data_IF_717460680233
#
_entry.id   IF_717460680233
#
_cell.length_a   1.000
_cell.length_b   1.000
_cell.length_c   1.000
_cell.angle_alpha   90.00
_cell.angle_beta   90.00
_cell.angle_gamma   90.00
#
_symmetry.space_group_name_H-M   'P 1'
#
loop_
_entity.id
_entity.type
_entity.pdbx_description
1 polymer ?
#
# COMPACT_ATOMS: atom_id res chain seq x y z
N UNK A 1 42.91 -1.91 34.81
CA UNK A 1 43.36 -2.23 33.19
C UNK A 1 42.21 -3.60 32.81
N UNK A 2 41.64 -3.20 31.92
CA UNK A 2 40.59 -3.64 31.18
C UNK A 2 40.67 -5.51 30.63
N UNK A 3 40.10 -5.91 30.85
CA UNK A 3 39.60 -7.51 29.78
C UNK A 3 38.07 -7.60 29.88
N UNK A 4 37.77 -7.46 28.48
CA UNK A 4 36.41 -7.26 28.13
C UNK A 4 35.61 -7.94 28.06
N UNK A 5 34.22 -8.14 28.87
CA UNK A 5 33.16 -8.90 28.49
C UNK A 5 32.74 -9.25 27.57
N UNK A 6 32.90 -10.27 26.23
CA UNK A 6 32.22 -10.70 25.39
C UNK A 6 30.80 -11.00 25.73
N UNK A 7 30.16 -10.61 25.17
CA UNK A 7 28.55 -11.04 25.58
C UNK A 7 27.98 -11.92 24.14
N UNK A 8 27.53 -13.08 25.19
CA UNK A 8 27.47 -14.35 24.12
C UNK A 8 25.97 -14.24 23.62
N UNK A 9 26.36 -14.39 22.40
CA UNK A 9 24.81 -14.72 20.86
C UNK A 9 24.45 -16.32 21.55
N UNK A 10 23.21 -16.27 21.96
CA UNK A 10 22.90 -18.08 21.96
C UNK A 10 22.36 -18.18 20.88
N UNK A 11 23.05 -19.17 20.37
CA UNK A 11 22.57 -19.99 18.72
C UNK A 11 22.07 -21.62 19.36
N UNK A 12 20.93 -21.40 18.75
CA UNK A 12 19.88 -22.40 18.60
C UNK A 12 20.08 -23.25 17.35
N UNK A 13 20.89 -24.49 16.81
CA UNK A 13 20.34 -24.84 15.43
C UNK A 13 19.84 -26.04 15.87
N UNK A 14 18.04 -26.12 15.91
CA UNK A 14 17.66 -27.13 16.10
C UNK A 14 16.95 -27.93 15.02
N UNK A 15 17.97 -29.41 14.48
CA UNK A 15 17.57 -30.31 13.54
C UNK A 15 16.20 -30.99 13.89
N UNK A 16 14.92 -30.26 13.01
CA UNK A 16 13.96 -31.66 12.63
C UNK A 16 13.79 -31.98 11.10
N UNK A 17 13.32 -33.28 11.15
CA UNK A 17 13.92 -34.39 9.77
C UNK A 17 12.81 -33.55 8.68
N UNK A 18 13.45 -33.60 7.55
CA UNK A 18 13.32 -33.35 6.66
C UNK A 18 13.57 -31.53 6.37
N UNK A 19 14.70 -31.49 7.26
CA UNK A 19 15.16 -29.91 7.49
C UNK A 19 15.81 -28.96 6.18
N UNK A 20 14.33 -28.07 5.56
CA UNK A 20 15.07 -27.12 5.18
C UNK A 20 16.28 -26.02 5.97
N UNK A 21 17.31 -25.92 5.83
CA UNK A 21 18.34 -25.12 6.66
C UNK A 21 17.90 -23.47 7.23
N UNK A 22 17.59 -23.35 8.03
CA UNK A 22 17.31 -22.16 8.96
C UNK A 22 18.13 -21.27 9.86
N UNK A 23 18.65 -20.08 9.45
CA UNK A 23 19.18 -19.57 10.67
C UNK A 23 18.39 -18.42 10.84
N UNK A 24 18.52 -18.66 13.02
CA UNK A 24 17.50 -17.80 13.42
C UNK A 24 18.69 -16.98 14.55
N UNK A 25 17.95 -15.42 14.80
CA UNK A 25 18.58 -14.57 15.67
C UNK A 25 17.44 -13.96 16.30
N UNK A 26 17.87 -13.26 17.43
CA UNK A 26 16.79 -12.20 18.04
C UNK A 26 16.90 -10.61 18.00
N UNK A 27 15.79 -10.14 17.57
CA UNK A 27 15.46 -8.77 18.00
C UNK A 27 14.89 -8.25 19.35
N UNK A 28 15.92 -7.55 20.11
CA UNK A 28 15.12 -6.97 21.52
C UNK A 28 14.19 -6.09 20.77
N UNK A 29 13.17 -6.15 21.49
CA UNK A 29 11.81 -5.29 21.51
C UNK A 29 11.73 -4.19 22.32
N UNK A 30 11.65 -2.74 22.00
CA UNK A 30 11.55 -1.84 23.40
C UNK A 30 10.18 -2.45 24.54
N UNK A 31 11.29 -2.67 25.40
CA UNK A 31 10.70 -2.70 26.97
C UNK A 31 10.45 -1.42 27.83
N UNK A 32 9.11 -1.02 27.38
CA UNK A 32 8.59 -0.09 28.66
C UNK A 32 7.57 -0.36 28.99
N UNK A 33 6.76 0.73 29.71
CA UNK A 33 5.68 0.03 30.58
C UNK A 33 4.27 -0.97 29.98
N UNK A 34 4.82 -0.91 28.63
CA UNK A 34 3.58 -2.09 28.22
C UNK A 34 4.12 -2.98 26.86
N UNK A 35 4.25 -4.17 26.65
CA UNK A 35 4.68 -4.97 25.75
C UNK A 35 4.86 -4.63 24.43
N UNK A 36 5.54 -4.22 23.63
CA UNK A 36 5.19 -4.37 22.02
C UNK A 36 4.37 -5.48 21.94
N UNK A 37 3.54 -5.34 20.96
CA UNK A 37 2.55 -6.86 20.19
C UNK A 37 3.32 -6.56 18.67
N UNK A 38 3.52 -7.73 18.47
CA UNK A 38 3.66 -8.21 16.71
C UNK A 38 2.64 -8.13 15.67
N UNK A 39 1.86 -8.68 16.40
CA UNK A 39 -0.10 -8.48 15.89
C UNK A 39 -0.51 -7.21 15.50
N UNK A 40 -0.16 -6.54 16.47
CA UNK A 40 -0.87 -5.22 16.18
C UNK A 40 -0.01 -4.04 15.13
N UNK A 41 1.31 -4.07 15.44
CA UNK A 41 2.15 -3.56 14.47
C UNK A 41 2.25 -4.25 13.52
N UNK A 42 1.83 -5.55 12.99
CA UNK A 42 2.15 -5.67 11.52
C UNK A 42 0.79 -5.71 10.88
N UNK A 43 -0.32 -5.89 11.65
CA UNK A 43 -2.04 -6.06 10.94
C UNK A 43 -2.52 -4.43 11.49
N UNK A 44 -1.63 -3.30 10.97
CA UNK A 44 -2.44 -1.83 11.64
C UNK A 44 -2.61 -1.15 10.33
N UNK A 45 -1.92 -1.73 9.31
CA UNK A 45 -2.27 -0.67 8.15
C UNK A 45 -2.20 -1.60 6.62
N UNK A 46 -2.70 -0.98 5.71
CA UNK A 46 -3.13 -2.20 4.53
C UNK A 46 -2.54 -2.33 3.86
N UNK A 47 -0.84 -2.02 4.02
CA UNK A 47 0.08 -2.66 3.45
C UNK A 47 0.96 -3.73 3.74
N UNK A 48 0.60 -4.44 4.72
CA UNK A 48 0.63 -5.53 5.50
C UNK A 48 -0.04 -6.65 4.51
N UNK A 49 -1.57 -6.14 4.28
CA UNK A 49 -2.09 -6.97 3.39
C UNK A 49 -1.63 -7.00 1.63
N UNK A 50 -0.79 -6.20 1.33
CA UNK A 50 0.13 -6.25 0.21
C UNK A 50 1.25 -6.85 -0.02
N UNK A 51 1.12 -8.13 -1.24
CA UNK A 51 2.12 -8.01 -1.81
C UNK A 51 3.96 -7.82 -1.52
N UNK A 52 4.56 -8.66 -0.88
CA UNK A 52 5.28 -9.92 -0.67
C UNK A 52 4.58 -10.34 0.79
N UNK A 53 4.25 -9.74 1.47
CA UNK A 53 3.80 -9.87 2.66
C UNK A 53 3.06 -10.77 2.96
N UNK A 54 3.22 -11.73 3.81
CA UNK A 54 2.16 -12.80 4.27
C UNK A 54 2.12 -13.34 5.52
N UNK A 55 1.21 -12.66 6.21
CA UNK A 55 0.86 -12.85 7.49
C UNK A 55 -0.22 -14.07 7.81
N UNK A 56 0.76 -14.91 8.85
CA UNK A 56 -0.31 -16.21 9.35
C UNK A 56 -0.66 -15.81 10.67
N UNK A 57 -2.29 -15.83 10.50
CA UNK A 57 -3.25 -15.36 12.08
C UNK A 57 -2.90 -16.93 13.17
N UNK A 58 -2.63 -17.79 12.50
CA UNK A 58 -2.26 -18.91 13.95
C UNK A 58 -1.10 -19.21 14.34
N UNK A 59 -0.12 -19.00 13.57
CA UNK A 59 1.42 -18.89 14.45
C UNK A 59 1.86 -17.33 15.14
N UNK A 60 0.79 -16.07 14.32
CA UNK A 60 1.23 -15.02 14.41
C UNK A 60 2.96 -14.66 13.62
N UNK A 61 2.84 -15.11 12.68
CA UNK A 61 4.23 -15.36 12.02
C UNK A 61 4.08 -14.16 10.52
N UNK A 62 4.69 -13.18 10.64
CA UNK A 62 5.28 -12.44 9.18
C UNK A 62 6.40 -12.96 8.00
N UNK A 63 6.03 -13.31 7.67
CA UNK A 63 6.99 -13.91 6.20
C UNK A 63 6.77 -12.60 5.10
N UNK A 64 8.22 -12.84 4.78
CA UNK A 64 8.41 -12.02 3.72
C UNK A 64 9.88 -11.80 3.14
N UNK A 65 10.22 -12.14 1.72
CA UNK A 65 11.40 -11.65 1.00
C UNK A 65 11.75 -10.31 1.58
N UNK A 66 12.71 -10.35 1.96
CA UNK A 66 13.94 -9.37 2.23
C UNK A 66 15.76 -8.76 1.14
N UNK A 67 15.59 -7.81 0.08
CA UNK A 67 16.82 -7.53 -0.46
C UNK A 67 17.97 -7.47 0.24
N UNK A 68 18.70 -8.28 0.10
CA UNK A 68 20.19 -8.22 0.63
C UNK A 68 21.32 -7.06 -0.51
N UNK A 69 21.69 -6.17 0.00
CA UNK A 69 22.20 -5.32 -0.91
C UNK A 69 23.94 -5.73 -0.95
N UNK A 70 24.41 -6.95 -1.66
CA UNK A 70 25.34 -6.91 -1.27
C UNK A 70 26.42 -6.27 -2.70
N UNK A 71 27.52 -5.42 -1.97
CA UNK A 71 28.27 -4.18 -3.39
C UNK A 71 28.95 -5.22 -4.24
N UNK A 72 29.21 -6.54 -3.92
CA UNK A 72 29.65 -7.50 -5.26
C UNK A 72 28.96 -8.44 -6.39
N UNK A 73 28.05 -8.32 -6.17
CA UNK A 73 26.86 -9.06 -7.23
C UNK A 73 25.23 -8.66 -6.86
N UNK A 74 24.77 -9.45 -8.18
CA UNK A 74 23.49 -9.45 -8.42
C UNK A 74 22.42 -9.38 -6.74
N UNK A 75 21.49 -8.28 -6.72
CA UNK A 75 21.17 -8.60 -5.58
C UNK A 75 19.85 -9.67 -5.21
N UNK A 76 20.45 -10.38 -4.19
CA UNK A 76 19.80 -11.33 -3.22
C UNK A 76 18.80 -11.38 -2.58
N UNK A 77 17.52 -11.96 -3.02
CA UNK A 77 16.63 -12.03 -1.94
C UNK A 77 16.76 -12.96 -0.84
N UNK A 78 16.11 -12.81 0.25
CA UNK A 78 16.36 -14.18 1.57
C UNK A 78 14.90 -13.95 2.14
N UNK A 79 14.46 -15.15 2.40
CA UNK A 79 13.04 -15.33 2.61
C UNK A 79 13.58 -15.36 3.92
N UNK A 80 12.09 -14.46 5.01
CA UNK A 80 12.74 -14.22 6.31
C UNK A 80 11.19 -14.64 7.09
N UNK A 81 10.74 -15.29 8.15
CA UNK A 81 10.25 -14.83 9.01
C UNK A 81 10.09 -14.44 10.50
N UNK A 82 9.30 -13.66 10.78
CA UNK A 82 9.36 -12.87 11.91
C UNK A 82 8.06 -13.46 12.99
N UNK A 83 8.30 -13.63 14.48
CA UNK A 83 7.16 -14.11 15.00
C UNK A 83 7.87 -13.45 16.70
N UNK A 84 6.70 -13.11 17.76
CA UNK A 84 7.37 -12.32 18.62
C UNK A 84 7.60 -13.58 19.51
N UNK A 85 8.28 -13.66 20.45
CA UNK A 85 8.34 -14.30 21.71
C UNK A 85 8.64 -12.95 22.82
N UNK A 86 8.23 -13.32 24.04
CA UNK A 86 7.76 -12.27 25.55
C UNK A 86 8.42 -10.90 24.81
N UNK A 87 10.19 -10.69 25.16
CA UNK A 87 10.66 -9.60 24.82
C UNK A 87 11.40 -9.47 23.89
N UNK A 88 11.25 -10.35 22.94
CA UNK A 88 11.91 -10.35 20.88
C UNK A 88 11.34 -10.63 20.41
N UNK A 89 12.10 -10.61 19.47
CA UNK A 89 11.52 -10.65 18.08
C UNK A 89 11.99 -12.11 17.37
N UNK A 90 11.74 -13.05 17.21
CA UNK A 90 12.31 -14.29 16.72
C UNK A 90 12.78 -14.15 14.94
N UNK A 91 13.57 -13.74 14.59
CA UNK A 91 14.50 -13.62 13.57
C UNK A 91 14.75 -14.88 12.51
N UNK A 92 13.67 -15.50 12.12
CA UNK A 92 13.67 -17.05 11.10
C UNK A 92 14.44 -16.39 9.43
N UNK A 93 15.67 -16.74 9.50
CA UNK A 93 15.93 -16.45 7.92
C UNK A 93 16.25 -18.35 7.22
N UNK A 94 15.51 -18.18 6.06
CA UNK A 94 15.31 -19.54 5.04
C UNK A 94 16.43 -19.83 4.08
N UNK A 95 16.63 -20.71 3.89
CA UNK A 95 17.36 -21.84 2.94
C UNK A 95 19.05 -21.33 3.56
N UNK A 96 19.16 -21.19 4.65
CA UNK A 96 21.09 -20.37 4.74
C UNK A 96 21.22 -21.49 6.22
N UNK A 97 22.24 -21.82 6.69
CA UNK A 97 22.91 -22.11 7.81
C UNK A 97 23.16 -21.31 8.54
N UNK A 98 23.84 -19.92 7.94
CA UNK A 98 24.31 -19.02 9.01
C UNK A 98 24.06 -17.70 7.89
N UNK A 99 24.21 -16.50 8.53
CA UNK A 99 24.45 -15.19 7.80
C UNK A 99 25.43 -14.52 8.49
N UNK A 100 26.17 -13.44 8.03
CA UNK A 100 27.05 -12.68 8.12
C UNK A 100 26.42 -11.24 9.08
N UNK A 101 27.46 -10.89 10.06
CA UNK A 101 27.43 -9.62 10.93
C UNK A 101 26.66 -8.70 9.89
N UNK A 102 27.01 -8.48 8.92
CA UNK A 102 26.03 -7.30 7.75
C UNK A 102 24.85 -7.80 7.57
N UNK A 103 24.77 -9.14 7.19
CA UNK A 103 23.63 -9.30 6.39
C UNK A 103 22.55 -9.55 7.53
N UNK A 104 22.90 -9.70 9.09
CA UNK A 104 22.11 -9.32 10.26
C UNK A 104 21.54 -7.96 10.34
N UNK A 105 22.57 -7.01 10.29
CA UNK A 105 22.40 -5.89 10.71
C UNK A 105 21.22 -5.27 9.70
N UNK A 106 21.48 -6.11 8.27
CA UNK A 106 20.62 -5.43 7.08
C UNK A 106 19.32 -5.66 7.26
N UNK A 107 18.76 -7.22 7.49
CA UNK A 107 17.64 -7.67 8.11
C UNK A 107 17.39 -6.79 8.97
N UNK A 108 18.00 -6.68 10.19
CA UNK A 108 17.91 -5.64 11.52
C UNK A 108 17.13 -4.38 11.14
N UNK A 109 17.63 -3.79 10.43
CA UNK A 109 17.54 -2.89 9.75
C UNK A 109 15.93 -2.68 9.30
N UNK A 110 15.91 -3.47 8.02
CA UNK A 110 14.79 -3.56 7.36
C UNK A 110 13.41 -3.69 8.33
N UNK A 111 13.80 -4.77 9.22
CA UNK A 111 12.59 -5.23 10.10
C UNK A 111 12.39 -4.02 11.11
N UNK A 112 13.10 -3.38 11.70
CA UNK A 112 12.96 -2.23 12.43
C UNK A 112 12.52 -0.77 11.94
N UNK A 113 12.53 -1.17 9.97
CA UNK A 113 11.64 -0.05 9.31
C UNK A 113 10.64 -0.33 9.77
N UNK A 114 10.10 -1.32 9.38
CA UNK A 114 8.87 -1.87 9.20
C UNK A 114 7.77 -1.88 10.19
N UNK A 115 8.69 -2.33 11.18
CA UNK A 115 7.86 -2.57 12.51
C UNK A 115 7.97 -0.75 13.29
N UNK A 116 8.58 0.18 12.82
CA UNK A 116 8.84 1.57 13.29
C UNK A 116 9.26 1.15 14.92
N UNK A 117 10.72 0.27 15.43
CA UNK A 117 11.22 -0.07 16.08
C UNK A 117 11.92 1.08 16.89
N UNK A 118 12.31 2.23 16.48
CA UNK A 118 13.01 3.11 17.00
C UNK A 118 12.66 4.07 18.13
N UNK A 119 13.73 4.54 19.25
CA UNK A 119 13.31 5.28 20.11
C UNK A 119 11.93 5.63 20.32
N UNK A 120 11.95 7.29 19.10
CA UNK A 120 11.65 8.21 18.53
C UNK A 120 10.13 7.55 18.31
N UNK A 121 9.82 6.65 17.23
CA UNK A 121 8.93 6.33 17.01
C UNK A 121 8.17 5.63 18.46
N UNK A 122 8.91 4.96 19.09
CA UNK A 122 8.28 4.34 20.66
C UNK A 122 7.67 5.55 21.44
N UNK A 123 8.91 6.33 21.60
CA UNK A 123 7.99 7.88 22.21
C UNK A 123 6.67 8.53 21.30
N UNK A 124 6.37 8.52 20.11
CA UNK A 124 5.71 9.03 19.39
C UNK A 124 4.43 7.59 20.02
N UNK A 125 4.30 6.89 19.67
CA UNK A 125 2.98 5.72 19.93
C UNK A 125 2.91 6.35 21.60
N UNK A 126 3.37 6.38 22.55
CA UNK A 126 2.99 6.73 24.03
C UNK A 126 2.35 7.86 23.71
N UNK A 127 2.75 8.66 23.15
CA UNK A 127 2.41 10.23 23.31
C UNK A 127 0.97 10.23 22.94
N UNK A 128 0.84 9.41 21.24
CA UNK A 128 -0.53 9.11 21.04
C UNK A 128 -1.33 8.36 21.66
N UNK A 129 -1.04 7.36 22.57
CA UNK A 129 -2.12 6.66 23.18
C UNK A 129 -2.83 7.69 24.54
N UNK A 130 -1.96 8.63 25.08
CA UNK A 130 -2.10 9.27 26.23
C UNK A 130 -3.15 10.28 25.25
N UNK A 131 -3.18 10.98 24.42
CA UNK A 131 -4.09 12.30 23.63
C UNK A 131 -5.50 11.19 23.22
N UNK A 132 -5.08 9.84 23.10
CA UNK A 132 -6.23 9.13 22.62
C UNK A 132 -6.65 8.35 23.87
N UNK A 133 -6.79 8.53 24.97
CA UNK A 133 -7.06 7.25 26.01
C UNK A 133 -8.29 7.08 25.90
N UNK A 134 -9.59 7.49 25.36
CA UNK A 134 -11.05 7.63 25.95
C UNK A 134 -11.54 6.88 24.35
N UNK A 135 -10.49 5.74 24.41
CA UNK A 135 -10.94 4.70 23.29
C UNK A 135 -10.37 3.52 23.05
N UNK A 136 -9.81 2.96 24.68
CA UNK A 136 -9.35 1.57 24.76
C UNK A 136 -9.29 0.52 24.48
N UNK A 137 -10.78 0.43 23.64
CA UNK A 137 -11.40 -0.83 23.22
C UNK A 137 -10.37 -1.55 22.02
N UNK A 138 -9.59 -0.09 21.08
CA UNK A 138 -9.50 0.21 19.22
C UNK A 138 -8.25 -1.23 19.63
N UNK A 139 -8.40 -2.15 18.63
CA UNK A 139 -7.06 -2.41 18.24
C UNK A 139 -5.90 -1.98 18.14
N UNK A 140 -5.54 -0.51 16.69
CA UNK A 140 -4.98 -0.26 16.62
C UNK A 140 -3.85 0.18 17.46
N UNK A 141 -2.87 0.03 17.89
CA UNK A 141 -2.03 0.42 18.73
C UNK A 141 -1.19 1.82 18.74
N UNK A 142 -1.55 2.94 17.97
CA UNK A 142 -0.87 3.67 17.26
C UNK A 142 0.34 3.95 16.69
N UNK A 143 0.74 2.52 16.24
CA UNK A 143 1.57 1.99 15.33
C UNK A 143 1.39 1.97 13.98
N UNK A 144 1.94 2.49 12.83
CA UNK A 144 1.50 2.16 11.35
C UNK A 144 2.17 1.38 10.73
N UNK A 145 2.11 0.29 10.13
CA UNK A 145 3.35 -1.03 9.64
C UNK A 145 3.19 -0.21 8.42
N UNK A 146 4.77 0.05 7.69
CA UNK A 146 5.43 -0.05 6.63
C UNK A 146 6.60 -0.63 5.85
N UNK A 147 6.44 -0.71 4.40
CA UNK A 147 7.70 -1.66 3.88
C UNK A 147 8.98 -1.70 4.68
N UNK A 148 9.70 -2.28 3.98
CA UNK A 148 11.50 -2.17 4.01
C UNK A 148 11.89 -1.08 3.55
N UNK A 149 11.63 -0.47 3.07
CA UNK A 149 12.62 0.61 1.58
C UNK A 149 11.15 1.31 1.77
N UNK A 150 11.78 2.79 1.26
CA UNK A 150 10.86 3.77 1.06
C UNK A 150 10.45 4.07 -0.41
N UNK A 151 11.35 3.13 -1.50
CA UNK A 151 10.87 3.04 -2.61
C UNK A 151 9.62 2.18 -2.99
N UNK A 152 9.77 0.67 -1.97
CA UNK A 152 8.17 0.37 -1.80
C UNK A 152 7.17 0.68 -1.45
N UNK A 153 7.30 1.97 -0.33
CA UNK A 153 6.51 2.75 0.05
C UNK A 153 6.34 3.67 -1.18
N UNK A 154 6.62 4.06 -1.81
CA UNK A 154 6.72 5.39 -2.51
C UNK A 154 5.66 4.62 -3.85
N UNK A 155 6.03 3.29 -4.11
CA UNK A 155 5.39 2.88 -5.25
C UNK A 155 3.90 2.20 -5.07
N UNK A 156 3.75 1.67 -3.47
CA UNK A 156 2.99 1.42 -2.54
C UNK A 156 1.66 2.43 -3.25
N UNK A 157 2.41 3.94 -2.78
CA UNK A 157 1.61 4.59 -2.49
C UNK A 157 0.96 5.29 -3.86
N UNK A 158 1.83 5.42 -5.26
CA UNK A 158 1.11 5.42 -6.56
C UNK A 158 -0.11 4.28 -7.26
N UNK A 159 0.38 3.05 -6.68
CA UNK A 159 -0.92 1.54 -6.53
C UNK A 159 -2.02 2.42 -5.68
N UNK A 160 -2.07 2.91 -4.86
CA UNK A 160 -3.36 3.75 -4.19
C UNK A 160 -4.19 4.44 -4.98
N UNK A 161 -3.43 5.32 -5.93
CA UNK A 161 -3.59 6.38 -5.97
C UNK A 161 -5.21 6.48 -7.37
N UNK A 162 -6.57 6.59 -7.58
CA UNK A 162 -7.06 6.44 -8.41
C UNK A 162 -7.44 4.86 -8.57
N UNK A 163 -7.77 3.63 -7.95
CA UNK A 163 -7.29 2.49 -7.64
C UNK A 163 -8.54 1.52 -6.39
N UNK A 164 -9.27 0.71 -6.95
CA UNK A 164 -10.09 0.10 -6.24
C UNK A 164 -9.08 -1.36 -5.39
N UNK A 165 -9.15 -1.17 -4.21
CA UNK A 165 -8.57 -2.03 -3.26
C UNK A 165 -8.11 -3.35 -3.80
N UNK A 166 -8.97 -3.85 -4.75
CA UNK A 166 -8.88 -5.69 -5.14
C UNK A 166 -7.58 -5.57 -6.13
N UNK A 167 -7.83 -4.23 -6.84
CA UNK A 167 -6.70 -3.37 -7.96
C UNK A 167 -5.54 -3.84 -7.29
N UNK A 168 -5.39 -2.43 -6.58
CA UNK A 168 -4.10 -2.33 -5.95
C UNK A 168 -3.44 -3.69 -5.65
N UNK A 169 -3.72 -4.32 -5.08
CA UNK A 169 -3.15 -5.86 -4.61
C UNK A 169 -3.06 -6.57 -5.42
N UNK A 170 -3.96 -6.75 -6.65
CA UNK A 170 -3.05 -7.25 -8.19
C UNK A 170 -1.85 -6.84 -8.21
N UNK A 171 -1.86 -5.58 -8.53
CA UNK A 171 -0.66 -4.78 -9.07
C UNK A 171 0.70 -5.01 -8.33
N UNK A 172 0.56 -5.34 -6.92
CA UNK A 172 1.54 -5.00 -6.26
C UNK A 172 2.06 -6.41 -5.86
N UNK A 173 0.92 -7.56 -6.11
CA UNK A 173 1.53 -8.99 -6.49
C UNK A 173 2.35 -9.47 -7.22
N UNK A 174 1.70 -8.79 -8.60
CA UNK A 174 2.43 -8.88 -9.96
C UNK A 174 3.66 -7.96 -10.23
N UNK A 175 4.60 -6.67 -9.58
CA UNK A 175 5.44 -6.53 -9.38
C UNK A 175 6.21 -7.66 -8.45
N UNK A 176 5.96 -8.39 -7.56
CA UNK A 176 6.77 -9.47 -6.78
C UNK A 176 6.84 -10.55 -7.95
N UNK A 177 5.87 -10.98 -8.45
CA UNK A 177 6.12 -11.96 -9.60
C UNK A 177 7.06 -11.59 -10.52
N UNK A 178 6.35 -10.32 -11.03
CA UNK A 178 7.81 -10.09 -12.02
C UNK A 178 9.30 -9.98 -11.53
N UNK A 179 9.72 -9.63 -10.19
CA UNK A 179 10.87 -9.52 -9.81
C UNK A 179 10.80 -11.00 -9.39
N UNK A 180 10.95 -11.79 -9.49
CA UNK A 180 11.33 -13.29 -9.20
C UNK A 180 11.62 -13.66 -11.03
N UNK A 181 10.52 -13.48 -11.51
CA UNK A 181 11.00 -13.63 -13.33
C UNK A 181 12.61 -12.45 -13.77
N UNK A 182 12.72 -11.25 -12.87
CA UNK A 182 13.60 -10.63 -13.03
C UNK A 182 15.20 -11.81 -12.69
N UNK A 183 14.79 -12.13 -11.13
CA UNK A 183 16.33 -13.01 -11.02
C UNK A 183 16.26 -14.04 -11.62
N UNK A 184 14.98 -14.71 -12.10
CA UNK A 184 15.45 -16.18 -12.95
C UNK A 184 15.73 -15.77 -14.87
N UNK A 185 16.29 -14.54 -14.75
CA UNK A 185 17.03 -14.02 -16.03
C UNK A 185 16.02 -14.08 -17.58
N UNK A 186 15.03 -13.38 -16.76
CA UNK A 186 13.92 -13.02 -17.97
C UNK A 186 14.65 -12.14 -18.77
N UNK A 187 14.55 -12.52 -19.65
CA UNK A 187 15.19 -11.50 -20.82
C UNK A 187 14.19 -10.52 -21.24
N UNK A 188 14.03 -9.76 -20.20
CA UNK A 188 13.15 -8.27 -20.86
C UNK A 188 14.15 -7.40 -22.28
N UNK A 189 13.49 -7.22 -23.41
CA UNK A 189 13.85 -5.97 -24.63
C UNK A 189 14.27 -5.08 -23.72
N UNK A 190 15.75 -5.66 -24.14
CA UNK A 190 16.40 -4.16 -23.81
C UNK A 190 16.68 -3.09 -24.65
N UNK A 191 16.30 -1.75 -24.26
CA UNK A 191 16.07 -0.60 -25.60
C UNK A 191 17.17 -0.56 -25.71
N UNK A 192 17.53 -0.86 -27.03
CA UNK A 192 18.98 -0.70 -27.12
C UNK A 192 18.72 1.27 -28.36
N UNK A 193 19.67 1.80 -28.39
CA UNK A 193 19.20 3.22 -29.28
C UNK A 193 19.28 2.85 -30.51
N UNK A 194 18.08 2.15 -31.25
CA UNK A 194 17.68 2.14 -32.79
C UNK A 194 16.77 3.37 -33.26
N UNK A 195 17.27 3.63 -34.26
CA UNK A 195 16.81 4.51 -35.04
C UNK A 195 15.37 3.94 -35.69
N UNK A 196 14.38 4.53 -35.76
CA UNK A 196 13.08 3.86 -36.71
C UNK A 196 13.30 3.73 -37.77
N UNK A 197 13.05 2.64 -38.21
CA UNK A 197 12.65 1.79 -39.39
C UNK A 197 12.01 0.21 -39.76
N UNK A 198 11.22 -0.21 -39.71
CA UNK A 198 10.78 -1.10 -40.38
C UNK A 198 9.59 -1.24 -40.23
N UNK A 199 9.06 -1.04 -41.15
CA UNK A 199 7.46 -1.56 -41.46
C UNK A 199 6.52 -2.38 -40.39
N UNK A 200 5.61 -1.62 -40.13
CA UNK A 200 3.87 -1.99 -40.23
C UNK A 200 3.45 -3.10 -41.41
N UNK A 201 2.29 -4.26 -41.21
CA UNK A 201 1.74 -4.66 -41.89
C UNK A 201 0.49 -5.13 -40.69
N UNK A 202 -0.30 -4.85 -40.66
CA UNK A 202 -1.97 -5.82 -40.87
C UNK A 202 -2.19 -5.67 -39.71
N UNK A 203 -2.77 -4.86 -38.69
CA UNK A 203 -4.20 -5.08 -38.52
C UNK A 203 -4.76 -3.83 -38.22
N UNK A 204 -5.95 -3.67 -38.85
CA UNK A 204 -7.34 -2.55 -38.24
C UNK A 204 -8.44 -2.45 -37.88
N UNK A 205 -8.83 -2.05 -36.18
CA UNK A 205 -10.05 -2.01 -36.04
C UNK A 205 -10.07 -0.68 -36.05
N UNK A 206 -11.55 -0.21 -36.87
CA UNK A 206 -12.19 1.23 -37.26
C UNK A 206 -12.99 1.42 -35.61
N UNK A 207 -13.10 2.87 -35.07
CA UNK A 207 -13.98 3.46 -34.36
C UNK A 207 -13.44 4.75 -34.10
N UNK A 208 -14.54 5.60 -34.14
CA UNK A 208 -14.63 6.85 -34.59
C UNK A 208 -13.29 7.96 -33.87
N UNK A 209 -12.68 8.82 -34.46
CA UNK A 209 -12.19 10.05 -33.90
C UNK A 209 -13.14 10.95 -33.62
N UNK A 210 -13.11 11.50 -32.47
CA UNK A 210 -13.85 13.20 -32.48
C UNK A 210 -12.35 14.30 -32.38
N UNK A 211 -13.23 14.83 -32.99
CA UNK A 211 -12.05 16.23 -33.84
C UNK A 211 -11.34 16.87 -32.76
N UNK A 212 -10.40 17.12 -32.71
CA UNK A 212 -9.60 18.28 -32.09
C UNK A 212 -9.09 19.20 -33.28
N UNK A 213 -9.37 20.52 -32.94
CA UNK A 213 -9.56 21.64 -33.84
C UNK A 213 -8.13 21.88 -33.67
N UNK A 214 -7.59 22.35 -34.24
CA UNK A 214 -5.75 22.65 -34.17
C UNK A 214 -6.31 24.36 -33.94
N UNK A 215 -5.68 24.98 -33.36
CA UNK A 215 -4.84 26.52 -33.95
C UNK A 215 -3.92 27.09 -32.88
N UNK A 216 -3.21 27.60 -33.23
CA UNK A 216 -1.65 28.28 -33.28
C UNK A 216 -1.03 29.13 -32.07
N UNK A 217 -0.41 29.32 -31.42
CA UNK A 217 0.62 30.50 -30.83
C UNK A 217 0.41 31.19 -29.73
N UNK A 218 1.37 31.44 -29.04
CA UNK A 218 1.31 32.29 -27.77
C UNK A 218 0.56 33.67 -27.77
N UNK A 219 0.00 34.29 -26.32
CA UNK A 219 0.55 35.20 -25.58
C UNK A 219 0.40 34.91 -24.16
N UNK A 220 1.59 35.78 -23.23
CA UNK A 220 1.19 37.00 -22.38
C UNK A 220 0.56 36.49 -20.76
N UNK A 221 1.30 37.28 -19.82
CA UNK A 221 0.95 36.42 -18.10
C UNK A 221 -0.45 36.52 -17.52
N UNK A 222 -1.42 36.59 -17.66
CA UNK A 222 -2.72 36.95 -17.71
C UNK A 222 -3.50 35.15 -17.74
N UNK A 223 -2.70 34.84 -19.10
CA UNK A 223 -3.26 33.10 -19.62
C UNK A 223 -3.23 31.96 -18.24
N UNK A 224 -2.18 32.36 -17.33
CA UNK A 224 -1.65 31.00 -16.10
C UNK A 224 -2.74 31.10 -15.10
N UNK A 225 -3.75 32.43 -14.57
CA UNK A 225 -4.29 32.10 -13.76
C UNK A 225 -5.69 31.19 -14.12
N UNK A 226 -5.95 31.53 -15.94
CA UNK A 226 -7.61 30.52 -16.31
C UNK A 226 -6.77 29.48 -16.82
N UNK A 227 -6.03 29.03 -16.82
CA UNK A 227 -5.48 27.93 -17.32
C UNK A 227 -5.35 26.92 -15.90
N UNK A 228 -5.11 27.55 -14.82
CA UNK A 228 -5.39 27.02 -13.26
C UNK A 228 -6.85 27.16 -13.00
N UNK A 229 -7.95 27.88 -13.25
CA UNK A 229 -9.00 27.55 -13.38
C UNK A 229 -9.75 26.24 -13.78
N UNK A 230 -8.89 25.55 -15.36
CA UNK A 230 -9.63 25.12 -16.12
C UNK A 230 -9.45 23.76 -15.88
N UNK A 231 -8.07 23.69 -14.83
CA UNK A 231 -7.48 22.32 -14.59
C UNK A 231 -8.25 21.92 -13.39
N UNK A 232 -8.75 22.99 -12.52
CA UNK A 232 -9.70 23.13 -11.42
C UNK A 232 -10.77 22.30 -11.74
N UNK A 233 -11.47 23.11 -12.88
CA UNK A 233 -12.87 22.55 -13.60
C UNK A 233 -12.72 20.74 -14.09
N UNK A 234 -11.37 20.47 -14.62
CA UNK A 234 -11.50 18.93 -15.18
C UNK A 234 -11.08 18.04 -14.29
N UNK A 235 -10.59 18.53 -12.74
CA UNK A 235 -10.48 18.01 -11.94
C UNK A 235 -12.01 17.77 -11.02
N UNK A 236 -12.98 18.90 -11.37
CA UNK A 236 -14.13 19.24 -10.57
C UNK A 236 -15.23 17.60 -11.70
N UNK A 237 -14.92 17.76 -12.85
CA UNK A 237 -15.52 17.08 -13.82
C UNK A 237 -15.59 15.28 -13.69
N UNK A 238 -14.02 15.17 -13.08
CA UNK A 238 -13.81 14.13 -13.27
C UNK A 238 -14.00 12.86 -11.89
N UNK A 239 -14.22 14.42 -10.93
CA UNK A 239 -15.08 13.42 -9.17
C UNK A 239 -16.51 13.63 -9.49
N UNK A 240 -17.36 14.50 -10.43
CA UNK A 240 -18.66 14.22 -10.92
C UNK A 240 -19.23 13.05 -10.95
N UNK A 241 -18.31 12.92 -12.44
CA UNK A 241 -18.13 11.47 -13.32
C UNK A 241 -18.83 10.12 -12.19
N UNK A 242 -17.74 10.02 -11.08
CA UNK A 242 -17.38 8.97 -10.57
C UNK A 242 -18.51 9.24 -9.16
N UNK A 243 -19.47 10.13 -9.20
CA UNK A 243 -20.51 10.39 -8.33
C UNK A 243 -21.73 9.69 -8.62
N UNK A 244 -21.38 10.11 -10.23
CA UNK A 244 -23.39 10.15 -10.72
C UNK A 244 -23.86 8.59 -11.39
N UNK A 245 -22.66 7.36 -10.92
CA UNK A 245 -22.58 5.91 -11.98
C UNK A 245 -23.61 5.31 -10.69
N UNK A 246 -23.93 6.41 -9.33
CA UNK A 246 -24.57 5.33 -8.28
C UNK A 246 -26.24 5.75 -8.31
N UNK A 247 -26.57 6.37 -8.90
CA UNK A 247 -27.98 7.36 -8.82
C UNK A 247 -28.81 7.06 -10.41
N UNK A 248 -29.41 6.30 -10.85
CA UNK A 248 -30.52 6.26 -11.93
C UNK A 248 -31.03 4.93 -11.57
N UNK A 249 -32.10 4.85 -11.04
CA UNK A 249 -33.45 4.39 -11.47
C UNK A 249 -34.59 4.91 -11.89
N UNK A 250 -34.39 5.04 -13.37
CA UNK A 250 -36.43 4.50 -14.01
C UNK A 250 -36.41 4.37 -15.50
N UNK A 251 -37.70 3.41 -15.53
CA UNK A 251 -37.76 3.11 -17.15
C UNK A 251 -38.07 3.90 -17.69
N UNK A 252 -37.42 3.98 -18.90
CA UNK A 252 -38.40 3.94 -20.42
C UNK A 252 -37.85 3.54 -22.02
N UNK A 253 -38.51 2.95 -22.48
CA UNK A 253 -38.50 2.20 -23.23
C UNK A 253 -37.64 2.64 -25.08
N UNK A 254 -36.91 1.83 -25.74
CA UNK A 254 -37.29 1.04 -27.22
C UNK A 254 -35.80 1.70 -28.11
N UNK A 255 -34.88 1.05 -28.86
CA UNK A 255 -35.57 -0.08 -29.73
C UNK A 255 -34.27 -1.64 -29.77
N UNK A 256 -34.73 -2.23 -30.14
CA UNK A 256 -34.05 -3.76 -29.84
C UNK A 256 -32.33 -3.35 -31.08
N UNK A 257 -31.09 -3.66 -30.46
CA UNK A 257 -30.12 -4.30 -31.19
C UNK A 257 -28.85 -5.55 -30.60
N UNK A 258 -28.94 -6.18 -31.68
CA UNK A 258 -29.25 -7.68 -31.82
C UNK A 258 -27.69 -8.04 -30.88
N UNK A 259 -28.10 -9.38 -30.26
CA UNK A 259 -27.56 -10.06 -29.04
C UNK A 259 -25.96 -10.24 -29.68
N UNK A 260 -24.88 -9.91 -29.16
CA UNK A 260 -23.86 -10.64 -28.89
C UNK A 260 -23.72 -10.52 -27.44
N UNK A 261 -24.56 -11.58 -26.81
CA UNK A 261 -23.96 -11.96 -25.35
C UNK A 261 -22.46 -12.68 -25.51
N UNK A 262 -21.67 -11.86 -25.36
CA UNK A 262 -20.33 -12.11 -24.64
C UNK A 262 -20.44 -12.61 -23.43
N UNK A 263 -20.95 -14.09 -22.92
CA UNK A 263 -21.02 -14.37 -21.50
C UNK A 263 -19.32 -14.22 -20.96
N UNK A 264 -19.22 -13.30 -20.33
CA UNK A 264 -18.43 -13.83 -19.23
C UNK A 264 -18.21 -15.24 -18.61
N UNK A 265 -17.49 -15.51 -19.43
CA UNK A 265 -16.84 -17.20 -19.35
C UNK A 265 -16.80 -17.19 -17.97
N UNK A 266 -17.72 -18.04 -16.91
CA UNK A 266 -17.32 -18.80 -15.65
C UNK A 266 -16.09 -19.60 -15.89
N UNK A 267 -14.87 -18.45 -15.72
CA UNK A 267 -13.68 -19.42 -15.30
C UNK A 267 -12.93 -18.78 -13.83
N UNK A 268 -13.81 -18.32 -13.19
CA UNK A 268 -13.44 -18.00 -11.74
C UNK A 268 -13.19 -19.37 -10.85
N UNK A 269 -12.89 -20.34 -11.39
CA UNK A 269 -12.34 -21.53 -10.70
C UNK A 269 -11.19 -22.00 -11.26
N UNK A 270 -10.07 -21.28 -11.15
CA UNK A 270 -8.49 -22.11 -10.77
C UNK A 270 -7.42 -21.26 -9.96
N UNK A 271 -8.05 -20.38 -9.32
CA UNK A 271 -6.80 -19.82 -8.13
C UNK A 271 -7.08 -20.82 -7.01
N UNK A 272 -6.56 -21.94 -7.41
CA UNK A 272 -6.15 -22.45 -5.86
C UNK A 272 -5.18 -21.59 -4.91
N UNK A 273 -5.68 -21.40 -3.92
CA UNK A 273 -4.02 -20.82 -2.86
C UNK A 273 -3.19 -21.70 -3.11
N UNK A 274 -2.03 -21.36 -3.49
CA UNK A 274 -1.35 -22.32 -2.70
C UNK A 274 -0.87 -22.92 -1.73
N UNK A 275 -0.73 -23.79 -1.10
CA UNK A 275 -0.39 -23.96 0.13
C UNK A 275 0.83 -23.20 0.68
N UNK A 276 0.89 -22.45 1.96
CA UNK A 276 1.94 -21.46 1.95
C UNK A 276 3.52 -21.58 2.03
N UNK A 277 3.47 -22.95 1.81
CA UNK A 277 4.89 -23.18 1.00
C UNK A 277 5.17 -22.89 0.09
N UNK A 278 4.16 -22.73 -0.93
CA UNK A 278 4.10 -22.38 -2.66
C UNK A 278 3.97 -21.14 -3.29
N UNK A 279 3.98 -19.97 -2.33
CA UNK A 279 3.73 -18.75 -2.40
C UNK A 279 4.53 -17.77 -3.14
N UNK A 280 6.05 -18.78 -2.03
CA UNK A 280 7.12 -17.78 -2.32
C UNK A 280 7.83 -18.75 -3.31
N UNK A 281 7.33 -19.69 -4.31
CA UNK A 281 7.63 -20.23 -5.53
C UNK A 281 7.41 -19.73 -6.86
N UNK A 282 6.27 -18.44 -6.11
CA UNK A 282 6.03 -17.71 -8.01
C UNK A 282 5.80 -16.22 -7.34
N UNK A 283 6.27 -16.09 -5.65
CA UNK A 283 6.06 -14.19 -5.74
C UNK A 283 7.74 -13.89 -5.20
N UNK A 284 8.65 -13.63 -5.38
CA UNK A 284 9.34 -12.86 -5.08
C UNK A 284 9.67 -11.53 -4.61
N UNK A 285 10.29 -10.74 -4.17
CA UNK A 285 10.51 -9.35 -3.41
C UNK A 285 9.76 -8.39 -4.37
N UNK A 286 9.68 -7.49 -3.17
CA UNK A 286 9.42 -6.20 -4.05
C UNK A 286 10.49 -5.91 -4.84
N UNK A 287 10.45 -5.54 -6.65
CA UNK A 287 11.55 -5.30 -7.22
C UNK A 287 12.04 -3.79 -7.04
N UNK A 288 13.59 -3.69 -6.69
CA UNK A 288 14.66 -2.21 -6.74
C UNK A 288 14.28 -1.80 -7.96
N UNK A 289 14.62 -0.50 -7.36
CA UNK A 289 14.76 0.21 -8.68
C UNK A 289 15.64 0.45 -9.88
N UNK A 290 16.59 -0.14 -9.74
CA UNK A 290 18.04 -0.87 -10.43
C UNK A 290 17.16 -1.74 -11.46
N UNK A 291 16.48 -3.44 -10.66
CA UNK A 291 15.54 -3.58 -11.65
C UNK A 291 14.35 -3.45 -12.67
N UNK A 292 14.03 -2.39 -12.24
CA UNK A 292 13.08 -1.93 -12.88
C UNK A 292 13.57 -0.39 -13.64
N UNK A 293 14.70 -0.10 -13.40
CA UNK A 293 15.08 1.07 -14.99
C UNK A 293 15.34 0.74 -16.10
N UNK A 294 15.85 -0.18 -16.18
CA UNK A 294 16.47 -1.23 -17.38
C UNK A 294 15.04 -1.36 -18.32
N UNK A 295 14.19 -1.40 -17.85
CA UNK A 295 12.54 -1.88 -18.55
C UNK A 295 11.71 -1.20 -19.36
N UNK A 296 10.84 -1.35 -20.29
CA UNK A 296 10.08 -0.88 -21.38
C UNK A 296 8.94 -0.34 -20.54
N UNK A 297 7.90 0.43 -20.17
CA UNK A 297 6.99 1.32 -20.30
C UNK A 297 6.20 0.24 -20.47
N UNK A 298 6.37 -0.03 -21.45
CA UNK A 298 4.76 -0.52 -22.30
C UNK A 298 4.92 -2.54 -21.87
N UNK A 299 5.68 -2.63 -21.80
CA UNK A 299 6.48 -3.73 -20.75
C UNK A 299 5.96 -4.18 -19.31
N UNK A 300 6.62 -2.93 -18.47
CA UNK A 300 5.90 -2.72 -17.24
C UNK A 300 4.33 -2.49 -17.15
N UNK A 301 4.01 -2.04 -18.02
CA UNK A 301 2.00 -1.87 -18.08
C UNK A 301 1.89 -2.83 -18.33
N UNK A 302 2.05 -3.84 -19.05
CA UNK A 302 1.01 -5.08 -19.83
C UNK A 302 1.28 -5.96 -18.47
N UNK A 303 2.58 -6.55 -17.92
CA UNK A 303 2.52 -7.59 -17.57
C UNK A 303 2.40 -7.25 -16.39
N UNK A 304 2.43 -6.13 -15.58
CA UNK A 304 2.15 -5.77 -14.02
C UNK A 304 0.80 -4.73 -14.30
N UNK A 305 0.22 -4.76 -15.37
CA UNK A 305 -1.55 -3.92 -15.16
C UNK A 305 -1.25 -3.03 -14.72
N UNK A 306 -0.46 -2.10 -14.92
CA UNK A 306 -0.17 -0.81 -14.16
C UNK A 306 -0.86 0.40 -15.16
N UNK A 307 -1.42 0.49 -16.16
CA UNK A 307 -1.71 1.12 -16.83
C UNK A 307 -1.00 2.81 -17.17
N UNK A 308 -1.28 3.62 -16.84
CA UNK A 308 -0.78 4.91 -16.38
C UNK A 308 0.43 4.85 -15.90
N UNK A 309 0.17 4.25 -14.56
CA UNK A 309 1.26 4.20 -13.50
C UNK A 309 2.58 3.42 -13.85
N UNK A 310 2.92 3.15 -14.52
CA UNK A 310 3.91 1.77 -15.08
C UNK A 310 4.45 3.23 -15.60
N UNK A 311 4.06 4.28 -16.24
CA UNK A 311 5.35 5.84 -16.21
C UNK A 311 5.93 6.42 -15.46
N UNK A 312 5.41 6.42 -14.38
CA UNK A 312 5.69 7.04 -13.39
C UNK A 312 6.49 5.93 -11.92
N UNK A 313 6.27 5.03 -12.01
CA UNK A 313 7.20 3.84 -11.55
C UNK A 313 8.67 3.96 -12.05
N UNK A 314 8.18 3.90 -13.38
CA UNK A 314 9.83 3.75 -14.01
C UNK A 314 10.68 4.97 -14.20
N UNK A 315 9.60 6.47 -14.12
CA UNK A 315 10.79 8.07 -14.34
C UNK A 315 11.35 7.41 -12.53
N UNK A 316 10.51 7.27 -11.50
CA UNK A 316 11.10 7.67 -10.10
C UNK A 316 12.50 6.30 -9.91
N UNK A 317 11.95 5.08 -10.67
CA UNK A 317 13.24 3.91 -10.73
C UNK A 317 14.29 4.70 -11.32
N UNK A 318 14.20 5.55 -12.51
CA UNK A 318 15.26 5.77 -13.17
C UNK A 318 15.67 7.04 -12.23
N UNK A 319 15.12 8.17 -11.57
CA UNK A 319 15.94 8.84 -10.96
C UNK A 319 16.80 9.10 -10.00
N UNK A 320 15.91 7.88 -9.15
CA UNK A 320 17.01 6.80 -7.86
C UNK A 320 17.95 6.39 -8.57
N UNK A 321 18.24 5.50 -9.19
CA UNK A 321 19.60 4.79 -10.24
C UNK A 321 20.42 6.29 -10.65
N UNK A 322 19.68 6.93 -11.32
CA UNK A 322 20.74 8.23 -11.92
C UNK A 322 20.99 9.00 -10.40
N UNK A 323 20.88 8.66 -9.12
CA UNK A 323 21.12 9.69 -8.05
C UNK A 323 20.11 11.28 -8.17
N UNK A 324 19.42 11.12 -8.75
CA UNK A 324 18.78 12.52 -9.41
C UNK A 324 17.59 12.58 -7.45
N UNK A 325 17.46 11.17 -7.09
CA UNK A 325 16.28 11.23 -5.98
C UNK A 325 17.57 10.20 -4.71
N UNK A 326 17.70 10.78 -4.07
CA UNK A 326 18.87 10.31 -2.91
C UNK A 326 17.63 9.48 -1.45
N UNK A 327 17.21 8.54 -1.61
CA UNK A 327 16.16 7.80 -0.87
C UNK A 327 16.58 7.98 0.35
N UNK A 328 18.06 7.74 0.75
CA UNK A 328 18.54 7.95 2.36
C UNK A 328 18.66 9.21 2.55
N UNK A 329 18.91 10.36 2.07
CA UNK A 329 18.53 11.61 2.71
C UNK A 329 17.09 11.73 2.95
N UNK A 330 16.32 11.60 2.05
CA UNK A 330 15.32 11.62 2.41
C UNK A 330 14.25 11.15 3.47
N UNK A 331 14.84 9.67 4.05
CA UNK A 331 14.97 9.23 4.97
C UNK A 331 15.35 9.17 6.10
N UNK A 332 16.39 10.39 5.85
CA UNK A 332 17.76 10.50 7.28
C UNK A 332 16.60 12.57 7.72
N UNK A 333 16.65 13.20 6.22
CA UNK A 333 15.76 14.30 7.02
C UNK A 333 14.19 14.04 7.48
N UNK A 334 14.26 12.60 7.70
CA UNK A 334 12.59 12.71 7.99
C UNK A 334 12.64 11.95 9.52
N UNK A 335 13.64 12.03 10.12
CA UNK A 335 14.13 11.42 11.64
C UNK A 335 13.93 12.82 12.17
N UNK A 336 14.36 14.03 11.94
CA UNK A 336 13.67 15.25 12.69
C UNK A 336 12.13 15.62 12.05
N UNK A 337 11.30 15.29 13.52
CA UNK A 337 9.88 15.52 13.14
C UNK A 337 9.35 17.30 13.14
N UNK A 338 10.34 18.15 12.85
CA UNK A 338 9.90 19.54 12.75
C UNK A 338 9.36 19.51 11.20
N UNK A 339 8.35 20.77 11.61
CA UNK A 339 7.27 21.47 10.49
C UNK A 339 8.24 21.82 9.49
N UNK A 340 9.63 22.31 9.62
CA UNK A 340 10.37 22.81 8.38
C UNK A 340 11.02 21.37 7.63
N UNK A 341 11.34 20.53 7.90
CA UNK A 341 11.54 19.16 7.38
C UNK A 341 10.49 18.42 6.95
N UNK A 342 8.97 18.81 7.36
CA UNK A 342 7.86 18.39 7.01
C UNK A 342 7.91 19.03 5.62
N UNK A 343 7.93 20.12 5.42
CA UNK A 343 7.81 21.34 4.54
C UNK A 343 8.75 21.29 2.97
N UNK A 344 9.83 21.00 3.39
CA UNK A 344 11.35 20.49 2.98
C UNK A 344 11.37 18.93 2.09
N UNK A 345 10.43 17.91 2.77
CA UNK A 345 10.15 16.88 2.16
C UNK A 345 8.88 17.25 1.11
N UNK A 346 8.12 17.60 1.20
CA UNK A 346 6.72 17.90 0.49
C UNK A 346 7.16 18.43 -0.35
N UNK A 347 8.31 19.80 -0.84
CA UNK A 347 8.81 20.47 -2.37
C UNK A 347 9.39 19.57 -2.66
N UNK A 348 10.10 18.42 -1.92
CA UNK A 348 11.31 17.87 -3.05
C UNK A 348 10.36 16.36 -3.77
N UNK A 349 9.22 15.97 -2.61
CA UNK A 349 8.06 14.57 -3.20
C UNK A 349 7.12 15.59 -4.44
N UNK A 350 7.25 17.02 -4.24
CA UNK A 350 6.14 17.14 -5.31
C UNK A 350 7.03 17.42 -6.82
N UNK A 351 8.31 17.40 -6.92
CA UNK A 351 8.92 17.44 -7.95
C UNK A 351 8.44 15.95 -8.75
N UNK A 352 8.25 15.20 -7.92
CA UNK A 352 8.33 13.83 -8.50
C UNK A 352 7.20 13.32 -9.41
N UNK A 353 6.88 13.20 -11.08
CA UNK A 353 5.77 12.70 -11.24
C UNK A 353 4.89 11.63 -10.96
N UNK A 354 3.15 11.84 -11.06
CA UNK A 354 2.72 10.81 -10.23
C UNK A 354 2.36 11.40 -8.69
N UNK A 355 3.22 12.47 -7.93
CA UNK A 355 3.12 12.95 -6.49
C UNK A 355 2.21 13.78 -6.30
N UNK A 356 0.93 13.70 -6.54
CA UNK A 356 -0.14 14.50 -6.11
C UNK A 356 -0.58 14.73 -4.75
N UNK A 357 -0.96 15.23 -4.85
CA UNK A 357 -1.48 15.57 -2.63
C UNK A 357 -1.56 14.63 -1.78
N UNK A 358 -2.63 13.40 -2.43
CA UNK A 358 -3.10 12.35 -1.28
C UNK A 358 -1.57 10.88 -1.76
N UNK A 359 -0.95 11.26 -2.41
CA UNK A 359 0.35 10.11 -2.62
C UNK A 359 1.20 11.04 -2.23
N UNK A 360 1.64 12.27 -2.33
CA UNK A 360 3.02 12.91 -1.24
C UNK A 360 2.24 12.71 0.37
N UNK A 361 1.07 12.57 0.99
CA UNK A 361 0.60 12.68 2.29
C UNK A 361 0.72 11.28 2.50
N UNK A 362 0.38 10.17 2.02
CA UNK A 362 0.72 9.17 2.21
C UNK A 362 2.44 8.84 2.32
N UNK A 363 2.79 8.66 1.44
CA UNK A 363 4.84 9.24 1.35
C UNK A 363 5.30 9.75 3.01
N UNK A 364 4.67 10.58 3.22
CA UNK A 364 4.85 11.72 4.27
C UNK A 364 4.03 10.89 5.61
N UNK A 365 3.55 10.02 5.95
CA UNK A 365 2.80 9.31 6.64
C UNK A 365 3.97 8.08 6.62
N UNK A 366 4.12 7.61 5.36
CA UNK A 366 5.26 6.30 5.46
C UNK A 366 6.08 6.80 6.45
N UNK A 367 7.03 8.03 6.66
CA UNK A 367 8.08 8.60 6.65
C UNK A 367 7.88 9.31 8.69
N UNK A 368 6.38 8.90 8.86
CA UNK A 368 6.32 9.18 10.54
C UNK A 368 5.95 10.76 10.85
N UNK A 369 5.13 11.37 9.70
CA UNK A 369 4.74 12.60 9.94
C UNK A 369 3.31 12.50 9.86
N UNK A 370 2.81 12.53 10.79
CA UNK A 370 0.93 12.07 11.30
C UNK A 370 0.23 12.74 11.79
N UNK A 371 0.57 14.29 10.98
CA UNK A 371 -0.34 15.86 11.53
C UNK A 371 -1.10 15.87 9.95
N UNK A 372 -0.76 15.02 8.84
CA UNK A 372 -1.57 14.96 7.74
C UNK A 372 -2.51 14.18 7.65
N UNK A 373 -3.60 14.12 7.09
CA UNK A 373 -4.32 12.86 6.85
C UNK A 373 -4.20 12.81 5.23
N UNK A 374 -3.92 12.06 4.61
CA UNK A 374 -4.00 11.86 3.14
C UNK A 374 -5.71 11.43 2.83
N UNK A 375 -6.00 11.91 2.43
CA UNK A 375 -7.57 12.24 1.90
C UNK A 375 -8.05 11.74 0.57
N UNK A 376 -9.06 10.64 0.29
CA UNK A 376 -10.03 10.49 -0.69
C UNK A 376 -11.24 10.18 -0.50
N UNK A 377 -12.10 9.42 -1.60
CA UNK A 377 -13.01 8.83 -1.46
C UNK A 377 -14.02 8.37 -0.60
N UNK A 378 -13.17 7.76 -0.09
CA UNK A 378 -12.96 6.13 1.31
C UNK A 378 -13.04 7.26 2.77
N UNK A 379 -11.87 8.44 2.54
CA UNK A 379 -12.21 9.43 4.00
C UNK A 379 -13.38 10.25 3.76
N UNK A 380 -14.03 10.96 2.63
CA UNK A 380 -15.24 11.34 2.28
C UNK A 380 -16.19 10.51 2.98
N UNK A 381 -16.29 9.00 2.61
CA UNK A 381 -17.26 8.13 3.21
C UNK A 381 -17.84 8.25 4.44
N UNK A 382 -16.09 8.15 4.87
CA UNK A 382 -16.30 8.12 6.56
C UNK A 382 -16.82 8.84 7.20
N UNK A 383 -16.42 10.40 7.32
CA UNK A 383 -16.73 11.38 7.58
C UNK A 383 -18.47 11.71 7.21
N UNK A 384 -19.12 11.08 6.24
CA UNK A 384 -20.41 11.07 5.94
C UNK A 384 -20.97 10.26 7.22
N UNK A 385 -20.42 8.69 7.30
CA UNK A 385 -21.19 8.18 7.99
C UNK A 385 -20.80 8.01 9.18
N UNK A 386 -20.00 8.23 9.76
CA UNK A 386 -19.57 8.04 11.43
C UNK A 386 -19.65 9.46 12.10
N UNK A 387 -19.41 10.64 11.11
CA UNK A 387 -19.61 12.10 11.76
C UNK A 387 -20.91 12.67 11.28
N UNK A 388 -21.66 12.32 10.33
CA UNK A 388 -22.52 12.76 9.74
C UNK A 388 -21.98 14.22 9.16
N UNK A 389 -21.06 14.32 8.46
CA UNK A 389 -20.64 15.46 7.66
C UNK A 389 -21.08 15.48 6.19
N UNK A 390 -21.23 16.71 5.85
CA UNK A 390 -21.89 16.31 3.95
C UNK A 390 -20.64 17.46 2.96
N UNK A 391 -19.52 15.97 3.87
CA UNK A 391 -17.91 16.44 3.35
C UNK A 391 -18.32 16.41 1.35
N UNK A 392 -16.99 17.19 1.23
CA UNK A 392 -17.18 17.39 -0.56
C UNK A 392 -15.51 17.74 -0.28
N UNK A 393 -15.08 17.90 -1.70
CA UNK A 393 -13.98 17.44 -1.94
C UNK A 393 -12.98 19.46 -1.34
N UNK A 394 -14.05 20.36 -1.29
CA UNK A 394 -13.93 21.82 -1.17
C UNK A 394 -13.70 21.85 0.39
N UNK A 395 -14.32 21.00 1.48
CA UNK A 395 -14.52 21.53 3.12
C UNK A 395 -14.02 20.19 3.56
N UNK A 396 -13.53 18.91 2.91
CA UNK A 396 -12.26 17.77 3.40
C UNK A 396 -11.93 18.37 4.61
N UNK A 397 -10.51 19.09 4.02
CA UNK A 397 -9.99 19.93 5.07
C UNK A 397 -10.00 20.58 6.56
N UNK A 398 -11.66 21.10 6.19
CA UNK A 398 -11.72 21.90 7.56
C UNK A 398 -12.96 20.87 8.26
N UNK A 399 -13.18 19.88 7.61
CA UNK A 399 -14.10 18.88 8.23
C UNK A 399 -13.15 17.89 9.16
N UNK A 400 -12.11 17.61 8.65
CA UNK A 400 -10.66 16.58 8.81
C UNK A 400 -9.98 17.62 10.13
N UNK A 401 -10.30 19.08 9.98
CA UNK A 401 -9.63 19.83 11.51
C UNK A 401 -10.22 19.74 12.23
N UNK A 402 -11.31 19.98 11.88
CA UNK A 402 -12.87 20.25 13.47
C UNK A 402 -12.89 19.01 13.84
N UNK A 403 -12.74 17.77 13.62
CA UNK A 403 -12.75 16.53 13.84
C UNK A 403 -11.70 16.24 14.60
N UNK A 404 -10.42 16.13 13.55
CA UNK A 404 -9.34 15.79 14.60
C UNK A 404 -8.29 16.22 14.37
N UNK A 405 -8.06 17.74 14.50
CA UNK A 405 -7.49 19.03 14.86
C UNK A 405 -6.51 18.91 16.78
N UNK A 406 -8.07 18.34 17.45
CA UNK A 406 -7.35 18.46 18.78
C UNK A 406 -6.50 17.18 19.06
N UNK A 407 -6.01 16.75 17.90
CA UNK A 407 -5.32 15.08 18.57
C UNK A 407 -3.68 15.51 18.00
N UNK A 408 -3.73 17.25 17.52
CA UNK A 408 -1.80 17.67 16.88
C UNK A 408 -1.19 16.69 18.19
N UNK A 409 0.27 16.57 17.54
CA UNK A 409 0.93 15.88 15.88
C UNK A 409 0.16 14.74 15.79
N UNK A 410 -1.14 13.94 16.04
CA UNK A 410 -1.19 12.86 15.76
C UNK A 410 -2.59 12.47 14.55
N UNK A 411 -3.27 13.52 14.03
CA UNK A 411 -4.36 13.48 13.60
C UNK A 411 -4.35 12.62 12.64
N UNK A 412 -3.48 11.93 11.68
CA UNK A 412 -3.49 10.93 10.95
C UNK A 412 -3.87 9.35 12.06
N UNK A 413 -3.40 9.28 13.14
CA UNK A 413 -2.91 8.45 13.48
C UNK A 413 -5.06 8.26 14.63
N UNK A 414 -5.51 9.43 15.11
CA UNK A 414 -6.52 8.99 15.17
C UNK A 414 -7.60 8.72 14.42
N UNK A 415 -7.03 9.63 13.15
CA UNK A 415 -8.51 9.18 11.86
C UNK A 415 -8.11 7.34 11.74
N UNK A 416 -6.90 7.14 11.77
CA UNK A 416 -7.03 5.91 10.95
C UNK A 416 -7.59 4.85 11.99
N UNK A 417 -7.44 5.27 13.57
CA UNK A 417 -7.50 4.11 14.46
C UNK A 417 -9.56 4.07 14.32
N UNK A 418 -9.85 4.82 13.74
CA UNK A 418 -11.50 4.85 13.59
C UNK A 418 -11.36 4.49 12.11
N UNK A 419 -11.08 4.65 11.64
CA UNK A 419 -10.85 3.82 10.26
C UNK A 419 -10.82 1.93 10.57
N UNK A 420 -9.80 1.76 11.20
CA UNK A 420 -9.72 0.52 11.39
C UNK A 420 -10.37 -0.16 11.95
N UNK A 421 -10.93 0.61 13.20
CA UNK A 421 -11.45 -0.22 14.16
C UNK A 421 -12.98 -0.57 13.23
N UNK A 422 -13.81 0.79 12.44
CA UNK A 422 -14.99 0.79 11.69
C UNK A 422 -14.81 -0.42 11.12
N UNK A 423 -13.90 -0.77 10.60
CA UNK A 423 -13.37 -1.68 9.18
C UNK A 423 -13.37 -3.31 9.96
N UNK A 424 -12.79 -3.79 11.12
CA UNK A 424 -12.44 -4.71 12.12
C UNK A 424 -14.62 -5.02 12.24
N UNK A 425 -14.79 -3.71 12.92
CA UNK A 425 -16.46 -4.24 13.39
C UNK A 425 -17.00 -4.92 12.29
N UNK A 426 -16.95 -4.56 11.27
CA UNK A 426 -17.67 -5.18 9.84
C UNK A 426 -16.97 -6.48 9.35
N UNK A 427 -15.61 -6.41 9.24
CA UNK A 427 -15.37 -7.81 8.72
C UNK A 427 -14.23 -8.82 9.57
N UNK A 428 -14.15 -8.12 10.64
CA UNK A 428 -13.52 -8.92 11.91
C UNK A 428 -12.49 -8.71 12.19
N UNK A 429 -11.20 -9.33 13.12
CA UNK A 429 -10.10 -8.53 13.10
C UNK A 429 -8.89 -8.71 12.52
N UNK A 430 -8.40 -7.77 12.51
CA UNK A 430 -7.19 -7.73 10.99
C UNK A 430 -5.86 -8.97 11.18
N UNK A 431 -5.86 -9.19 12.27
CA UNK A 431 -4.96 -10.03 12.85
C UNK A 431 -5.27 -11.52 12.60
N UNK A 432 -6.51 -12.02 12.34
CA UNK A 432 -7.11 -13.38 12.66
C UNK A 432 -7.97 -13.45 11.22
N UNK A 433 -7.64 -12.61 10.62
CA UNK A 433 -8.10 -12.49 8.67
C UNK A 433 -7.12 -13.94 8.01
N UNK A 434 -7.45 -14.59 7.27
CA UNK A 434 -6.83 -15.51 6.02
C UNK A 434 -6.62 -14.40 5.17
N UNK A 435 -5.26 -14.54 3.94
CA UNK A 435 -5.03 -13.64 3.04
C UNK A 435 -5.97 -13.84 2.13
N UNK A 436 -6.52 -15.04 1.70
CA UNK A 436 -7.75 -15.24 0.93
C UNK A 436 -8.92 -13.92 0.80
N UNK A 437 -9.34 -13.58 2.08
CA UNK A 437 -10.68 -12.63 1.88
C UNK A 437 -10.12 -10.82 2.05
N UNK A 438 -8.35 -10.53 1.86
CA UNK A 438 -7.93 -9.23 1.90
C UNK A 438 -8.38 -8.48 0.52
N UNK A 439 -8.84 -9.34 -0.47
CA UNK A 439 -9.70 -8.41 -1.91
C UNK A 439 -10.71 -7.96 -1.34
N UNK A 440 -11.42 -8.88 0.01
CA UNK A 440 -12.97 -8.24 -0.09
C UNK A 440 -13.28 -7.36 1.15
N UNK A 441 -12.16 -6.87 1.60
CA UNK A 441 -12.16 -5.72 2.81
C UNK A 441 -11.92 -4.14 2.00
N UNK A 442 -13.04 -3.70 1.45
CA UNK A 442 -13.43 -2.71 0.65
C UNK A 442 -14.86 -2.46 1.11
N UNK A 443 -15.02 -1.00 0.96
CA UNK A 443 -15.85 -0.03 0.88
C UNK A 443 -17.05 -0.82 0.45
N UNK A 444 -16.63 -1.14 -1.14
CA UNK A 444 -18.01 -1.37 -1.40
C UNK A 444 -18.83 -3.04 -1.13
N UNK A 445 -18.07 -3.87 -0.78
CA UNK A 445 -18.61 -5.05 0.22
C UNK A 445 -19.22 -4.26 1.57
N UNK A 446 -19.17 -3.18 2.01
CA UNK A 446 -19.71 -3.39 2.93
C UNK A 446 -21.12 -2.75 3.15
N UNK A 447 -22.03 -3.52 2.30
CA UNK A 447 -23.55 -3.32 2.06
C UNK A 447 -24.24 -4.35 2.87
N UNK A 448 -24.94 -3.25 3.68
CA UNK A 448 -25.51 -3.25 5.24
C UNK A 448 -25.97 -5.02 4.84
N UNK A 449 -25.85 -5.62 6.93
CA UNK A 449 -26.51 -6.32 7.52
C UNK A 449 -27.64 -5.77 7.71
N UNK A 450 -28.58 -5.40 6.97
CA UNK A 450 -30.14 -4.70 7.10
C UNK A 450 -31.28 -6.52 7.00
N UNK A 451 -30.36 -7.32 7.74
CA UNK A 451 -31.60 -7.99 7.90
C UNK A 451 -31.83 -8.59 9.73
N UNK A 452 -32.63 -7.32 10.13
CA UNK A 452 -33.75 -6.93 11.03
C UNK A 452 -34.98 -7.43 10.57
N UNK A 453 -35.13 -8.64 10.94
CA UNK A 453 -36.85 -9.28 10.85
C UNK A 453 -37.75 -7.93 10.94
N UNK A 454 -38.00 -7.79 9.75
CA UNK A 454 -39.44 -7.41 9.72
C UNK A 454 -40.19 -7.62 8.51
N UNK A 455 -40.86 -9.24 9.26
CA UNK A 455 -41.79 -9.91 8.13
C UNK A 455 -43.12 -8.67 8.83
N UNK A 456 -43.58 -8.06 8.34
CA UNK A 456 -44.72 -7.34 8.40
C UNK A 456 -45.83 -8.19 7.99
N UNK A 457 -46.47 -9.13 9.34
CA UNK A 457 -48.13 -9.84 8.91
C UNK A 457 -48.76 -9.28 8.10
N UNK A 458 -49.55 -9.36 6.74
CA UNK A 458 -50.23 -9.21 6.32
C UNK A 458 -51.76 -9.52 7.34
N UNK A 459 -52.48 -8.09 7.72
CA UNK A 459 -53.70 -8.50 8.44
C UNK A 459 -55.03 -9.15 7.99
N UNK A 460 -55.39 -10.57 8.39
CA UNK A 460 -55.97 -11.48 7.82
C UNK A 460 -57.49 -10.54 7.65
N UNK A 461 -57.49 -11.14 6.25
CA UNK A 461 -59.13 -10.43 5.95
C UNK A 461 -60.41 -11.41 6.66
N UNK A 462 -60.97 -10.93 7.49
CA UNK A 462 -62.12 -11.61 7.94
C UNK A 462 -62.94 -11.82 7.51
N UNK A 463 -63.50 -12.84 6.71
CA UNK A 463 -64.82 -13.11 6.04
C UNK A 463 -65.61 -13.67 7.22
N UNK A 464 -67.11 -12.96 7.26
CA UNK A 464 -67.95 -13.07 8.10
C UNK A 464 -69.10 -12.49 7.38
N UNK A 465 -70.23 -13.80 7.34
CA UNK A 465 -71.35 -13.59 6.65
C UNK A 465 -71.64 -12.79 5.35
#
# INVERSE_FOLDING_TARGET
MEDTQNQGCHRHCSEHPEGTAWFEFHIELPSESEPFQLEQAVCSHGFFMMAPNRWDPLSKTLTRPLLLHNPSSSSSSLLVSMSQRSQSLAVRVHAVHSISPQQQRHITARISRMLRLSQAEEKAVREFRRVHADHPNRSFGGRVFRSPTLFEDMVKCILLCNCQWPRTLNMAQALCELQLELQNGLHCNVVGPSNPKVEAEGFVPKTPASKENRRKKAPTKSALLKKKLELELELELEVDRNLQMDKSSDTTSLPPDNGDSEVLGSDDSCYQFPNEGQYFDRTGNFPSPIELANLSESFLAKRCRLGYRARYILELAKAIVEGKIQLEQLEELSKDASLSCYKQLGDQLKQIKGFGPFTRANVLMCLGYNHAIPWDSETVRHLKQVHSKNTTSKTIESDLEEIYGKYEPYQFLAFWSEIWDFYETRFGKMNEMHCSVYKRITASNMRSTVKGTNKRKRPSRIFQC
#
